data_IF_837808236360
#
_entry.id   IF_837808236360
#
_cell.length_a   1.000
_cell.length_b   1.000
_cell.length_c   1.000
_cell.angle_alpha   90.00
_cell.angle_beta   90.00
_cell.angle_gamma   90.00
#
_symmetry.space_group_name_H-M   'P 1'
#
loop_
_entity.id
_entity.type
_entity.pdbx_description
1 polymer ?
#
# COMPACT_ATOMS: atom_id res chain seq x y z
N UNK A 1 14.90 8.94 -19.96
CA UNK A 1 13.91 8.59 -19.02
C UNK A 1 13.18 9.97 -18.79
N UNK A 2 11.50 9.82 -19.15
CA UNK A 2 10.54 10.90 -18.76
C UNK A 2 10.39 11.51 -17.54
N UNK A 3 10.78 12.39 -16.93
CA UNK A 3 10.98 13.41 -15.58
C UNK A 3 9.59 13.67 -15.28
N UNK A 4 8.97 12.07 -14.91
CA UNK A 4 7.11 12.69 -14.52
C UNK A 4 7.14 13.50 -13.68
N UNK A 5 5.74 14.63 -13.97
CA UNK A 5 5.79 15.95 -13.08
C UNK A 5 5.42 15.39 -11.57
N UNK A 6 5.88 16.09 -10.58
CA UNK A 6 5.26 15.86 -9.25
C UNK A 6 4.11 15.66 -8.99
N UNK A 7 3.00 16.22 -9.77
CA UNK A 7 1.31 16.44 -9.87
C UNK A 7 1.31 14.74 -9.69
N UNK A 8 1.67 14.47 -10.78
CA UNK A 8 1.51 12.81 -11.15
C UNK A 8 2.12 11.91 -9.79
N UNK A 9 3.23 11.65 -9.91
CA UNK A 9 3.72 11.10 -8.78
C UNK A 9 2.80 11.70 -7.01
N UNK A 10 2.28 12.31 -6.87
CA UNK A 10 0.91 12.94 -5.71
C UNK A 10 -0.04 11.93 -6.11
N UNK A 11 -0.24 12.01 -7.03
CA UNK A 11 -1.66 11.16 -7.94
C UNK A 11 -1.83 9.68 -7.53
N UNK A 12 -0.74 9.20 -8.02
CA UNK A 12 -0.71 7.59 -7.88
C UNK A 12 -0.11 7.55 -6.20
N UNK A 13 0.44 8.22 -5.46
CA UNK A 13 0.66 7.89 -4.24
C UNK A 13 -0.65 7.79 -3.39
N UNK A 14 -1.34 8.85 -3.73
CA UNK A 14 -2.95 9.33 -2.72
C UNK A 14 -3.71 8.36 -3.20
N UNK A 15 -3.98 8.12 -4.48
CA UNK A 15 -4.72 6.95 -4.91
C UNK A 15 -4.57 5.37 -4.45
N UNK A 16 -3.37 4.98 -4.77
CA UNK A 16 -2.63 3.66 -4.45
C UNK A 16 -2.86 3.76 -2.65
N UNK A 17 -2.33 4.82 -2.51
CA UNK A 17 -2.35 4.63 -0.97
C UNK A 17 -3.92 4.18 -0.10
N UNK A 18 -4.93 5.11 -0.71
CA UNK A 18 -6.30 4.77 -0.34
C UNK A 18 -6.94 3.77 -0.67
N UNK A 19 -6.70 3.34 -1.71
CA UNK A 19 -7.14 1.63 -2.10
C UNK A 19 -6.64 0.70 -0.85
N UNK A 20 -5.23 0.75 -1.31
CA UNK A 20 -4.47 -0.23 -0.39
C UNK A 20 -4.83 0.20 1.29
N UNK A 21 -5.23 1.11 1.72
CA UNK A 21 -5.85 1.37 3.19
C UNK A 21 -6.72 0.81 3.34
N UNK A 22 -7.66 1.26 2.55
CA UNK A 22 -8.97 0.81 2.77
C UNK A 22 -9.13 -0.73 2.80
N UNK A 23 -8.43 -1.51 1.59
CA UNK A 23 -8.36 -3.11 2.03
C UNK A 23 -7.75 -3.58 3.64
N UNK A 24 -6.77 -2.69 4.02
CA UNK A 24 -5.93 -3.49 5.16
C UNK A 24 -6.67 -2.79 6.41
N UNK A 25 -7.41 -1.47 5.93
CA UNK A 25 -8.10 -0.73 7.32
C UNK A 25 -9.51 -2.25 8.23
N UNK A 26 -9.68 -2.82 7.41
CA UNK A 26 -11.23 -3.87 8.24
C UNK A 26 -10.21 -4.81 8.29
N UNK A 27 -8.70 -5.28 7.99
CA UNK A 27 -7.74 -6.13 8.47
C UNK A 27 -7.27 -6.12 9.95
N UNK A 28 -6.64 -5.02 9.98
CA UNK A 28 -6.53 -4.35 11.58
C UNK A 28 -7.66 -3.52 12.12
N UNK A 29 -8.07 -3.14 12.13
CA UNK A 29 -9.85 -3.01 12.95
C UNK A 29 -9.88 -3.86 14.13
N UNK A 30 -8.87 -5.12 14.50
CA UNK A 30 -8.90 -5.99 15.46
C UNK A 30 -7.84 -5.93 16.14
N UNK A 31 -6.83 -4.93 14.83
CA UNK A 31 -5.37 -4.89 15.62
C UNK A 31 -4.91 -3.50 15.95
N UNK A 32 -5.56 -2.59 16.16
CA UNK A 32 -5.62 -1.19 16.61
C UNK A 32 -4.27 -0.59 16.72
N UNK A 33 -3.52 -1.25 17.66
CA UNK A 33 -1.64 -1.25 17.84
C UNK A 33 -1.29 -1.02 16.79
N UNK A 34 -1.40 -1.58 16.11
CA UNK A 34 -0.57 -1.86 14.48
C UNK A 34 -0.99 -1.10 13.61
N UNK A 35 -2.30 -0.51 13.61
CA UNK A 35 -2.61 0.31 12.74
C UNK A 35 -1.82 1.50 11.90
N UNK A 36 -0.73 1.98 12.57
CA UNK A 36 0.01 3.12 12.66
C UNK A 36 1.47 2.89 12.17
N UNK A 37 1.36 1.82 12.36
CA UNK A 37 2.70 0.98 11.98
C UNK A 37 2.55 0.34 10.52
N UNK A 38 1.54 -0.29 9.99
CA UNK A 38 0.67 -0.66 9.03
C UNK A 38 0.85 0.51 7.90
N UNK A 39 0.26 1.27 8.16
CA UNK A 39 0.09 2.99 7.65
C UNK A 39 1.60 3.86 7.36
N UNK A 40 2.94 3.33 7.74
CA UNK A 40 4.08 3.89 7.91
C UNK A 40 4.26 2.87 6.73
N UNK A 41 4.63 1.88 7.08
CA UNK A 41 5.06 0.63 6.23
C UNK A 41 4.21 0.12 5.26
N UNK A 42 3.24 0.64 4.85
CA UNK A 42 1.76 1.07 3.51
C UNK A 42 2.71 1.78 2.51
N UNK A 43 2.99 3.18 3.57
CA UNK A 43 3.72 4.55 2.63
C UNK A 43 5.47 3.99 2.15
N UNK A 44 5.91 3.42 3.27
CA UNK A 44 7.32 3.02 2.28
C UNK A 44 7.24 2.12 1.53
N UNK A 45 6.31 1.33 1.73
CA UNK A 45 6.60 0.59 0.12
C UNK A 45 5.47 1.09 -0.84
N UNK A 46 4.83 1.80 -0.82
CA UNK A 46 4.12 3.07 -1.68
C UNK A 46 5.08 3.78 -2.85
N UNK A 47 6.09 4.45 -2.01
CA UNK A 47 6.95 5.77 -2.18
C UNK A 47 8.21 4.37 -2.90
N UNK A 48 8.49 3.22 -2.70
CA UNK A 48 9.59 2.53 -3.32
C UNK A 48 9.00 2.10 -4.64
N UNK A 49 7.56 1.32 -5.24
CA UNK A 49 7.05 1.45 -5.94
C UNK A 49 7.26 2.34 -7.06
N UNK A 50 6.46 3.48 -6.61
CA UNK A 50 6.31 4.68 -7.58
C UNK A 50 7.88 5.22 -7.93
N UNK A 51 8.71 4.94 -7.03
CA UNK A 51 10.21 4.75 -7.28
C UNK A 51 10.78 4.24 -8.33
N UNK A 52 10.29 3.01 -8.15
CA UNK A 52 10.94 1.94 -8.79
C UNK A 52 10.22 2.26 -10.18
N UNK A 53 9.54 3.07 -10.66
CA UNK A 53 8.84 3.09 -11.79
C UNK A 53 7.34 2.54 -12.39
N UNK A 54 6.52 2.04 -11.48
CA UNK A 54 5.63 1.62 -10.99
C UNK A 54 4.27 2.40 -11.68
N UNK A 55 3.78 2.36 -13.05
CA UNK A 55 2.95 3.50 -13.31
C UNK A 55 1.24 3.45 -12.60
N UNK A 56 0.69 2.22 -12.60
CA UNK A 56 -0.33 1.77 -12.25
C UNK A 56 -0.65 1.83 -10.84
N UNK A 57 -1.66 2.70 -10.32
CA UNK A 57 -1.91 2.63 -9.10
C UNK A 57 -2.74 1.92 -8.56
N UNK A 58 -3.79 0.80 -9.28
CA UNK A 58 -3.87 -0.18 -8.37
C UNK A 58 -2.86 -1.77 -8.17
N UNK A 59 -2.02 -1.53 -9.36
CA UNK A 59 -1.05 -2.83 -9.03
C UNK A 59 -0.09 -2.35 -7.61
N UNK A 60 0.60 -0.61 -7.96
CA UNK A 60 0.98 -0.54 -6.50
C UNK A 60 0.16 -1.05 -5.16
N UNK A 61 -1.27 -0.66 -5.23
CA UNK A 61 -1.96 -0.72 -3.80
C UNK A 61 -2.24 -2.40 -3.47
N UNK A 62 -2.16 -2.91 -4.82
CA UNK A 62 -2.70 -4.39 -4.56
C UNK A 62 -0.79 -5.35 -3.78
N UNK A 63 0.06 -4.51 -4.75
CA UNK A 63 0.85 -5.16 -4.38
C UNK A 63 1.96 -4.24 -2.70
N UNK A 64 1.34 -3.39 -2.71
CA UNK A 64 1.63 -2.84 -1.13
C UNK A 64 0.75 -3.51 -0.01
N UNK A 65 -0.79 -3.75 -0.35
CA UNK A 65 -1.33 -4.70 0.35
C UNK A 65 -0.97 -5.83 0.97
N UNK A 66 -0.37 -6.56 -0.24
CA UNK A 66 -0.13 -7.68 0.49
C UNK A 66 1.29 -7.92 0.88
N UNK A 67 2.08 -7.33 0.33
CA UNK A 67 4.17 -6.78 0.95
C UNK A 67 3.43 -6.19 3.14
N UNK A 68 2.32 -5.45 2.98
CA UNK A 68 2.08 -4.86 4.35
C UNK A 68 1.30 -6.27 4.81
N UNK A 69 0.66 -7.02 4.39
CA UNK A 69 -0.06 -7.96 5.05
C UNK A 69 1.19 -9.26 5.36
N UNK A 70 1.56 -9.52 4.62
CA UNK A 70 3.00 -10.49 4.55
C UNK A 70 3.75 -10.22 5.87
N UNK A 71 4.33 -8.83 6.30
CA UNK A 71 5.10 -7.87 7.15
C UNK A 71 4.42 -7.95 8.29
N UNK A 72 2.85 -8.04 8.56
CA UNK A 72 2.30 -7.89 9.92
C UNK A 72 1.63 -9.76 10.03
N UNK A 73 1.93 -10.35 9.51
CA UNK A 73 1.34 -12.01 9.80
C UNK A 73 -0.41 -12.22 9.19
N UNK A 74 -0.85 -11.11 8.51
CA UNK A 74 -2.27 -11.14 8.10
C UNK A 74 -2.54 -11.75 6.97
N UNK A 75 -2.44 -13.04 7.15
CA UNK A 75 -2.39 -13.63 5.65
C UNK A 75 -3.92 -13.63 5.26
N UNK A 76 -4.37 -13.38 4.10
CA UNK A 76 -5.57 -13.78 3.30
C UNK A 76 -6.02 -15.10 3.91
N UNK A 77 -6.74 -15.22 5.04
CA UNK A 77 -7.34 -16.17 5.61
C UNK A 77 -7.52 -17.85 4.25
N UNK A 78 -6.38 -18.45 4.75
CA UNK A 78 -6.39 -19.77 3.45
C UNK A 78 -7.99 -20.26 3.49
N UNK A 79 -9.04 -20.26 3.10
CA UNK A 79 -10.35 -20.91 2.75
C UNK A 79 -9.94 -21.80 2.55
N UNK A 80 -9.99 -23.11 3.62
CA UNK A 80 -10.09 -24.40 3.30
C UNK A 80 -11.25 -25.13 2.46
#
# INVERSE_FOLDING_TARGET
MPTRSITEKVRLFTQAFNDAWTKLDNDFVTIPDQRSRAATVLRDVIERRIKGGETDAAAIAEGATEEVRSNFGIGRASIK
#
